data_IF_586003925914
#
_entry.id   IF_586003925914
#
_cell.length_a   1.000
_cell.length_b   1.000
_cell.length_c   1.000
_cell.angle_alpha   90.00
_cell.angle_beta   90.00
_cell.angle_gamma   90.00
#
_symmetry.space_group_name_H-M   'P 1'
#
loop_
_entity.id
_entity.type
_entity.pdbx_description
1 polymer ?
#
# COMPACT_ATOMS: atom_id res chain seq x y z
N UNK A 1 14.09 -20.07 3.36
CA UNK A 1 13.42 -20.77 2.06
C UNK A 1 11.63 -20.04 2.12
N UNK A 2 11.19 -19.57 0.93
CA UNK A 2 11.54 -19.81 -0.35
C UNK A 2 11.29 -18.68 -0.48
N UNK A 3 12.42 -18.15 -1.79
CA UNK A 3 12.61 -17.63 -2.75
C UNK A 3 11.42 -18.91 -3.79
N UNK A 4 10.72 -18.84 -4.72
CA UNK A 4 10.56 -19.70 -5.52
C UNK A 4 9.26 -19.91 -7.11
N UNK A 5 8.66 -18.70 -6.53
CA UNK A 5 7.73 -17.92 -7.72
C UNK A 5 7.82 -16.57 -7.63
N UNK A 6 8.22 -15.98 -8.23
CA UNK A 6 7.52 -14.09 -8.61
C UNK A 6 6.19 -14.57 -9.15
N UNK A 7 4.79 -13.51 -8.48
CA UNK A 7 3.90 -13.76 -8.63
C UNK A 7 3.96 -12.45 -9.90
N UNK A 8 3.35 -13.57 -11.11
CA UNK A 8 2.99 -12.08 -12.04
C UNK A 8 1.56 -12.44 -12.94
N UNK A 9 1.13 -11.27 -12.70
CA UNK A 9 -0.43 -11.49 -13.78
C UNK A 9 -0.12 -10.79 -15.03
N UNK A 10 -1.32 -11.30 -16.01
CA UNK A 10 -1.15 -10.89 -17.07
C UNK A 10 -2.22 -9.99 -17.13
N UNK A 11 -2.22 -9.08 -17.94
CA UNK A 11 -3.23 -8.05 -18.60
C UNK A 11 -3.92 -8.57 -19.81
N UNK A 12 -4.83 -7.68 -20.24
CA UNK A 12 -5.68 -7.77 -21.33
C UNK A 12 -4.77 -7.89 -22.60
N UNK A 13 -4.03 -6.86 -22.39
CA UNK A 13 -3.46 -6.79 -23.84
C UNK A 13 -2.04 -6.80 -23.44
N UNK A 14 -2.07 -7.99 -23.02
CA UNK A 14 -0.80 -8.69 -22.81
C UNK A 14 0.64 -8.78 -21.98
N UNK A 15 0.42 -7.54 -20.93
CA UNK A 15 1.38 -6.66 -20.31
C UNK A 15 1.60 -7.96 -19.34
N UNK A 16 2.72 -7.70 -18.65
CA UNK A 16 2.97 -8.91 -17.51
C UNK A 16 3.30 -7.35 -16.37
N UNK A 17 2.38 -7.99 -15.08
CA UNK A 17 2.68 -7.40 -14.12
C UNK A 17 3.31 -7.98 -12.91
N UNK A 18 4.03 -7.51 -12.33
CA UNK A 18 4.50 -7.96 -11.35
C UNK A 18 4.22 -7.12 -9.86
N UNK A 19 3.17 -7.72 -9.34
CA UNK A 19 2.92 -6.92 -7.86
C UNK A 19 3.59 -7.52 -6.72
N UNK A 20 3.86 -6.78 -5.67
CA UNK A 20 5.03 -7.09 -4.44
C UNK A 20 4.32 -6.38 -3.43
N UNK A 21 4.06 -7.15 -2.47
CA UNK A 21 3.75 -6.43 -1.29
C UNK A 21 5.11 -5.81 -0.35
N UNK A 22 4.96 -4.97 0.16
CA UNK A 22 5.86 -4.19 1.16
C UNK A 22 5.42 -4.22 2.63
N UNK A 23 5.85 -4.44 3.78
CA UNK A 23 5.40 -4.59 4.70
C UNK A 23 6.16 -3.07 5.26
N UNK A 24 4.85 -2.09 5.83
CA UNK A 24 5.00 -0.60 6.73
C UNK A 24 4.86 -0.73 7.37
N UNK A 25 4.05 -1.99 8.30
CA UNK A 25 4.21 -2.10 9.38
C UNK A 25 3.49 -3.43 9.88
N UNK A 26 4.11 -4.52 10.40
CA UNK A 26 4.12 -5.78 10.42
C UNK A 26 3.36 -6.06 11.79
N UNK A 27 3.42 -5.08 12.68
CA UNK A 27 2.80 -5.59 13.76
C UNK A 27 1.27 -5.14 13.70
N UNK A 28 0.56 -3.92 12.99
CA UNK A 28 -0.56 -3.76 12.67
C UNK A 28 -0.58 -3.87 11.51
N UNK A 29 -0.15 -5.09 10.24
CA UNK A 29 -0.69 -5.89 9.36
C UNK A 29 -0.90 -5.09 8.25
N UNK A 30 -0.48 -3.85 8.47
CA UNK A 30 -0.25 -2.76 7.30
C UNK A 30 0.89 -2.94 5.93
N UNK A 31 0.16 -2.91 5.37
CA UNK A 31 1.31 -3.51 3.89
C UNK A 31 0.61 -2.54 2.84
N UNK A 32 2.02 -1.91 1.77
CA UNK A 32 1.83 -1.12 0.36
C UNK A 32 2.04 -2.37 -0.67
N UNK A 33 1.10 -2.35 -1.67
CA UNK A 33 1.44 -3.58 -2.17
C UNK A 33 1.58 -2.71 -3.31
N UNK A 34 2.93 -2.79 -4.20
CA UNK A 34 3.09 -2.12 -5.65
C UNK A 34 2.95 -3.07 -6.57
N UNK A 35 2.67 -2.23 -8.02
CA UNK A 35 2.76 -2.88 -9.10
C UNK A 35 3.49 -2.27 -9.87
N UNK A 36 4.08 -2.99 -10.88
CA UNK A 36 4.84 -3.05 -11.95
C UNK A 36 4.65 -3.35 -13.10
N UNK A 37 5.40 -2.62 -14.50
CA UNK A 37 5.80 -3.60 -15.57
C UNK A 37 6.86 -3.36 -15.83
N UNK A 38 7.30 -4.57 -16.21
CA UNK A 38 8.75 -4.41 -16.37
C UNK A 38 8.65 -4.46 -17.92
N UNK A 39 9.32 -3.24 -18.71
CA UNK A 39 9.72 -3.19 -20.17
C UNK A 39 11.33 -3.72 -20.23
N UNK A 40 11.25 -4.62 -20.75
CA UNK A 40 12.44 -5.92 -21.33
C UNK A 40 13.60 -4.64 -22.68
N UNK A 41 12.93 -4.23 -22.91
CA UNK A 41 13.75 -3.84 -24.38
C UNK A 41 14.12 -2.18 -23.97
N UNK A 42 13.80 -1.56 -23.28
CA UNK A 42 14.08 -0.34 -22.26
C UNK A 42 14.69 -0.57 -21.14
N UNK A 43 15.05 -1.72 -20.78
CA UNK A 43 15.13 -2.24 -19.14
C UNK A 43 15.01 -1.35 -18.08
N UNK A 44 13.44 -1.09 -18.02
CA UNK A 44 12.97 -0.13 -17.00
C UNK A 44 11.93 -0.79 -16.31
N UNK A 45 11.35 -0.31 -14.91
CA UNK A 45 10.54 -0.91 -14.38
C UNK A 45 9.70 0.38 -14.24
N UNK A 46 8.69 0.41 -14.31
CA UNK A 46 7.10 1.22 -14.81
C UNK A 46 6.27 0.85 -13.35
N UNK A 47 5.40 1.63 -12.38
CA UNK A 47 5.09 1.66 -11.40
C UNK A 47 4.15 2.02 -12.32
N UNK A 48 2.94 0.76 -12.24
CA UNK A 48 1.41 0.46 -12.52
C UNK A 48 0.17 1.07 -11.65
N UNK A 49 0.62 0.66 -10.55
CA UNK A 49 -0.38 0.79 -9.33
C UNK A 49 0.11 0.90 -7.93
N UNK A 50 -0.72 1.06 -7.03
CA UNK A 50 -0.39 0.39 -5.86
C UNK A 50 -1.87 0.61 -4.99
N UNK A 51 -1.98 0.20 -3.71
CA UNK A 51 -3.21 0.01 -2.35
C UNK A 51 -2.29 -0.13 -1.19
N UNK A 52 -2.82 0.19 -0.33
CA UNK A 52 -2.73 -0.08 1.26
C UNK A 52 -3.43 -1.41 1.61
N UNK A 53 -3.08 -2.55 2.50
CA UNK A 53 -4.07 -3.33 2.66
C UNK A 53 -3.28 -3.32 4.14
N UNK A 54 -4.91 -3.25 4.92
CA UNK A 54 -4.74 -3.60 6.55
C UNK A 54 -5.29 -4.90 7.29
N UNK A 55 -4.72 -5.88 7.29
CA UNK A 55 -5.02 -6.98 7.94
C UNK A 55 -5.36 -7.92 6.25
N UNK A 56 -6.40 -8.20 6.37
CA UNK A 56 -7.16 -8.46 5.02
C UNK A 56 -8.64 -7.44 4.22
N UNK A 57 -8.35 -5.79 4.99
CA UNK A 57 -9.04 -5.20 4.04
C UNK A 57 -8.00 -4.44 3.11
N UNK A 58 -8.60 -3.81 2.39
CA UNK A 58 -7.78 -2.70 1.09
C UNK A 58 -8.83 -1.31 1.84
N UNK A 59 -7.71 -0.61 2.03
CA UNK A 59 -7.81 0.55 2.52
C UNK A 59 -7.55 1.81 1.34
N UNK A 60 -6.76 1.67 0.74
CA UNK A 60 -6.68 2.51 -0.70
C UNK A 60 -6.90 1.70 -2.03
N UNK A 61 -7.77 2.03 -3.25
CA UNK A 61 -8.29 1.78 -4.59
C UNK A 61 -7.15 2.15 -5.96
N UNK A 62 -6.73 2.98 -5.63
CA UNK A 62 -6.26 3.51 -6.97
C UNK A 62 -4.56 4.70 -5.78
N UNK A 63 -4.05 4.81 -6.98
CA UNK A 63 -2.43 5.33 -6.09
C UNK A 63 -2.85 6.61 -6.05
N UNK A 64 -3.83 7.70 -6.37
CA UNK A 64 -3.93 8.53 -5.59
C UNK A 64 -4.29 8.58 -4.13
N UNK A 65 -5.49 7.33 -3.92
CA UNK A 65 -5.82 7.21 -2.33
C UNK A 65 -4.49 6.62 -1.78
N UNK A 66 -3.77 5.91 -2.68
CA UNK A 66 -2.42 5.77 -1.78
C UNK A 66 -1.63 7.09 -0.78
N UNK A 67 -1.36 7.64 -2.01
CA UNK A 67 -0.81 8.98 -1.96
C UNK A 67 -1.59 9.73 -0.79
N UNK A 68 -2.83 9.84 -0.72
CA UNK A 68 -3.56 10.77 0.20
C UNK A 68 -3.55 10.27 1.65
N UNK A 69 -3.35 8.74 1.92
CA UNK A 69 -3.21 8.19 2.98
C UNK A 69 -1.73 8.49 3.21
N UNK A 70 -0.60 8.24 2.73
CA UNK A 70 0.87 8.60 2.72
C UNK A 70 0.88 10.39 3.52
N UNK A 71 0.10 11.27 2.74
CA UNK A 71 0.12 12.20 3.11
C UNK A 71 -0.52 12.75 4.39
N UNK A 72 -1.26 11.90 4.90
CA UNK A 72 -2.13 12.20 6.30
C UNK A 72 -1.00 11.64 7.11
N UNK A 73 -0.69 10.41 6.60
CA UNK A 73 0.63 9.78 7.82
C UNK A 73 1.88 10.78 8.08
N UNK A 74 1.83 11.98 6.76
CA UNK A 74 3.15 12.75 7.47
C UNK A 74 2.61 13.88 7.96
N UNK A 75 0.92 14.21 7.91
CA UNK A 75 0.63 15.48 8.77
C UNK A 75 0.21 15.26 9.96
N UNK A 76 0.56 14.21 11.13
CA UNK A 76 0.18 13.69 12.25
C UNK A 76 -0.75 14.64 13.06
N UNK A 77 0.52 15.35 13.61
CA UNK A 77 0.16 16.16 14.32
C UNK A 77 -1.09 17.63 14.23
N UNK A 78 -1.10 18.16 12.70
CA UNK A 78 -1.73 19.02 12.41
C UNK A 78 -2.94 18.62 11.67
N UNK A 79 -3.39 17.35 11.78
CA UNK A 79 -4.43 16.27 10.96
C UNK A 79 -5.79 17.31 10.88
N UNK A 80 -6.55 16.84 9.52
CA UNK A 80 -7.43 17.82 9.12
C UNK A 80 -8.63 17.02 10.06
N UNK A 81 -9.74 17.23 10.28
CA UNK A 81 -11.15 16.55 10.63
C UNK A 81 -12.01 16.22 9.22
N UNK A 82 -11.12 16.30 7.86
CA UNK A 82 -11.54 15.57 6.36
C UNK A 82 -10.92 14.56 5.93
N UNK A 83 -9.66 14.39 6.93
CA UNK A 83 -9.09 12.89 6.93
C UNK A 83 -9.82 11.80 6.33
N UNK A 84 -9.26 10.83 5.31
CA UNK A 84 -10.48 10.02 5.06
C UNK A 84 -9.87 8.65 5.15
N UNK A 85 -8.30 8.76 6.00
CA UNK A 85 -8.19 7.14 6.19
C UNK A 85 -7.30 7.44 7.57
N UNK A 86 -7.00 8.68 8.23
CA UNK A 86 -6.70 8.55 9.66
C UNK A 86 -7.79 9.30 10.59
N UNK A 87 -7.93 9.09 11.42
CA UNK A 87 -8.39 10.29 12.50
C UNK A 87 -7.09 10.48 13.77
N UNK A 88 -7.62 12.06 14.21
CA UNK A 88 -6.45 11.90 15.32
C UNK A 88 -7.47 11.60 16.15
N UNK A 89 -6.59 10.68 17.37
CA UNK A 89 -7.20 10.11 18.95
C UNK A 89 -6.42 10.54 19.53
N UNK A 90 -6.77 10.93 20.83
CA UNK A 90 -6.12 11.38 22.23
C UNK A 90 -6.47 10.46 23.24
N UNK A 91 -5.00 9.62 23.86
CA UNK A 91 -5.80 9.42 25.07
C UNK A 91 -4.49 9.17 25.88
N UNK A 92 -5.01 9.88 27.47
CA UNK A 92 -3.73 10.21 28.07
C UNK A 92 -3.13 11.39 27.79
N UNK A 93 -3.45 12.38 27.07
CA UNK A 93 -2.55 13.14 26.51
C UNK A 93 -1.77 12.76 25.49
N UNK A 94 -1.31 11.72 24.64
CA UNK A 94 -0.89 10.93 23.99
C UNK A 94 -1.45 11.22 22.74
N UNK A 95 -1.56 11.54 21.24
CA UNK A 95 -1.95 11.72 20.12
C UNK A 95 -1.62 10.29 19.25
N UNK A 96 -2.55 9.95 19.05
CA UNK A 96 -2.33 9.00 17.98
C UNK A 96 -3.21 8.58 17.12
N UNK A 97 -2.96 8.40 15.45
CA UNK A 97 -3.62 8.20 14.36
C UNK A 97 -4.08 6.98 14.54
N UNK A 98 -5.85 7.13 14.60
CA UNK A 98 -6.87 5.70 14.25
C UNK A 98 -7.24 5.55 12.79
N UNK A 99 -6.82 3.93 12.08
CA UNK A 99 -7.12 3.92 10.87
C UNK A 99 -8.75 3.98 10.65
N UNK A 100 -9.02 4.66 9.79
CA UNK A 100 -10.73 4.48 9.40
C UNK A 100 -10.94 3.70 8.36
N UNK A 101 -11.43 2.09 8.55
CA UNK A 101 -11.31 1.04 8.07
C UNK A 101 -12.58 0.12 8.36
N UNK A 102 -12.97 -1.01 7.20
CA UNK A 102 -13.85 -1.36 7.61
C UNK A 102 -13.42 -2.68 8.65
N UNK A 103 -12.59 -2.68 9.21
CA UNK A 103 -12.18 -4.13 10.03
C UNK A 103 -12.69 -3.82 11.26
N UNK A 104 -12.70 -5.23 11.96
CA UNK A 104 -13.39 -5.22 13.30
C UNK A 104 -12.48 -4.14 14.65
N UNK A 105 -10.99 -3.91 14.20
CA UNK A 105 -10.37 -3.84 15.27
C UNK A 105 -9.79 -2.22 15.40
N UNK A 106 -9.89 -1.73 16.16
CA UNK A 106 -9.32 -0.48 15.52
C UNK A 106 -7.61 -1.04 16.11
N UNK A 107 -7.19 0.35 14.82
CA UNK A 107 -5.78 0.17 14.86
C UNK A 107 -5.19 1.34 15.06
N UNK A 108 -4.36 1.25 15.93
CA UNK A 108 -3.68 3.08 15.94
C UNK A 108 -2.44 3.15 15.45
N UNK A 109 -1.58 4.21 15.31
CA UNK A 109 -0.77 4.61 14.62
C UNK A 109 -0.19 5.20 15.22
N UNK A 110 1.02 4.98 16.24
CA UNK A 110 1.83 6.30 17.01
C UNK A 110 2.77 7.03 16.31
N UNK A 111 3.26 8.03 16.54
CA UNK A 111 3.74 9.25 15.78
C UNK A 111 5.29 8.64 15.10
N UNK A 112 6.00 7.96 16.22
CA UNK A 112 6.89 7.25 15.45
C UNK A 112 7.12 6.40 14.34
N UNK A 113 5.90 5.67 14.32
CA UNK A 113 5.51 4.70 13.55
C UNK A 113 4.53 5.49 12.49
N UNK A 114 4.09 6.51 12.54
CA UNK A 114 3.63 7.01 11.08
C UNK A 114 4.80 7.51 10.47
N UNK A 115 5.71 8.33 11.27
CA UNK A 115 7.54 8.55 10.09
C UNK A 115 8.04 7.57 9.37
N UNK A 116 7.96 6.16 10.18
CA UNK A 116 8.35 4.71 9.55
C UNK A 116 7.78 4.51 8.69
N UNK A 117 6.74 4.34 8.64
CA UNK A 117 5.92 4.10 7.50
C UNK A 117 5.85 5.17 6.28
N UNK A 118 5.49 6.12 6.09
CA UNK A 118 6.00 7.16 5.79
C UNK A 118 7.16 7.13 4.66
N UNK A 119 8.29 7.02 5.54
CA UNK A 119 9.94 6.71 4.65
C UNK A 119 9.87 5.47 4.10
N UNK A 120 9.25 4.43 4.81
CA UNK A 120 9.44 3.01 4.15
C UNK A 120 8.54 3.34 2.55
N UNK A 121 7.59 3.87 2.83
CA UNK A 121 6.55 4.25 1.84
C UNK A 121 7.19 5.21 0.68
N UNK A 122 8.05 6.04 1.19
CA UNK A 122 9.10 6.87 0.14
C UNK A 122 10.19 6.11 -0.79
N UNK A 123 10.91 5.24 0.35
CA UNK A 123 11.81 4.22 -0.24
C UNK A 123 11.70 3.44 -1.51
N UNK A 124 10.07 2.83 -1.25
CA UNK A 124 9.45 1.69 -2.09
C UNK A 124 9.60 2.20 -3.96
N UNK A 125 9.60 3.92 -3.84
CA UNK A 125 9.96 4.33 -5.13
C UNK A 125 11.22 4.45 -5.53
N UNK A 126 12.35 4.25 -4.95
CA UNK A 126 13.71 4.03 -5.33
C UNK A 126 13.47 3.18 -6.68
N UNK A 127 14.19 3.75 -7.69
CA UNK A 127 14.29 2.77 -8.72
C UNK A 127 13.17 2.71 -9.68
N UNK A 128 12.13 3.08 -9.11
CA UNK A 128 11.14 2.98 -10.22
C UNK A 128 10.43 3.84 -10.61
N UNK A 129 10.40 3.66 -12.44
CA UNK A 129 10.03 5.04 -13.00
C UNK A 129 8.34 5.00 -13.05
N UNK A 130 7.94 6.67 -12.60
CA UNK A 130 6.29 6.88 -12.17
C UNK A 130 5.86 7.31 -13.52
N UNK A 131 6.51 7.64 -14.55
CA UNK A 131 6.01 8.58 -15.49
C UNK A 131 4.57 7.65 -16.23
N UNK A 132 4.65 6.77 -16.18
CA UNK A 132 3.69 5.70 -16.62
C UNK A 132 2.01 5.48 -15.91
N UNK A 133 2.43 5.77 -14.46
CA UNK A 133 1.57 5.54 -13.64
C UNK A 133 -0.05 6.52 -13.98
N UNK A 134 -0.15 7.62 -13.99
CA UNK A 134 -1.21 8.28 -14.28
C UNK A 134 -1.99 8.16 -15.57
N UNK A 135 -1.37 7.57 -16.83
CA UNK A 135 -2.02 6.90 -17.96
C UNK A 135 -2.51 5.74 -18.29
N UNK A 136 -1.94 4.66 -17.31
CA UNK A 136 -2.50 3.28 -17.29
C UNK A 136 -2.35 2.59 -16.36
N UNK A 137 -3.44 3.05 -14.76
CA UNK A 137 -3.23 2.36 -13.53
C UNK A 137 -4.05 1.40 -13.51
N UNK A 138 -3.15 0.62 -13.22
CA UNK A 138 -3.94 -1.24 -12.96
C UNK A 138 -4.44 -1.06 -11.97
N UNK A 139 -5.83 -1.08 -11.78
CA UNK A 139 -6.98 -1.47 -10.88
C UNK A 139 -6.89 -3.09 -10.48
N UNK A 140 -6.37 -3.35 -9.36
CA UNK A 140 -7.30 -4.28 -8.95
C UNK A 140 -8.67 -4.65 -8.62
N UNK A 141 -8.86 -6.28 -9.34
CA UNK A 141 -10.09 -6.99 -9.22
C UNK A 141 -9.72 -7.67 -8.01
N UNK A 142 -10.98 -8.11 -6.95
CA UNK A 142 -11.73 -9.05 -6.00
C UNK A 142 -10.53 -10.13 -6.23
N UNK A 143 -10.34 -10.58 -7.84
CA UNK A 143 -9.78 -11.61 -7.77
C UNK A 143 -8.36 -12.05 -7.85
N UNK A 144 -7.96 -10.99 -8.54
CA UNK A 144 -6.59 -10.68 -8.66
C UNK A 144 -5.85 -10.56 -7.40
N UNK A 145 -6.69 -9.52 -6.79
CA UNK A 145 -6.27 -9.31 -4.97
C UNK A 145 -6.43 -10.56 -4.19
N UNK A 146 -7.17 -11.01 -4.31
CA UNK A 146 -7.10 -12.54 -3.24
C UNK A 146 -6.18 -13.01 -3.51
N UNK A 147 -5.92 -13.71 -5.28
CA UNK A 147 -4.37 -14.42 -5.34
C UNK A 147 -3.15 -14.09 -4.64
N UNK A 148 -3.26 -12.60 -5.06
CA UNK A 148 -2.17 -12.15 -4.73
C UNK A 148 -2.09 -12.53 -2.87
N UNK A 149 -2.60 -11.81 -2.61
CA UNK A 149 -2.90 -12.04 -0.63
C UNK A 149 -2.73 -13.45 0.08
N UNK A 150 -3.11 -14.41 -0.53
CA UNK A 150 -3.13 -15.64 -0.74
C UNK A 150 -1.66 -16.23 -1.19
N UNK A 151 -1.20 -15.90 -2.03
CA UNK A 151 0.73 -16.02 -2.30
C UNK A 151 1.13 -15.69 -1.84
N UNK A 152 1.15 -14.75 -1.26
CA UNK A 152 2.18 -13.91 -0.13
C UNK A 152 1.89 -13.91 1.18
N UNK A 153 0.84 -14.96 1.57
CA UNK A 153 0.31 -15.45 3.01
C UNK A 153 -0.07 -14.33 3.37
N UNK A 154 -0.29 -13.18 3.10
CA UNK A 154 -0.83 -11.96 3.88
C UNK A 154 -2.40 -12.07 5.05
N UNK A 155 -3.08 -13.18 4.56
CA UNK A 155 -4.26 -13.50 5.22
C UNK A 155 -4.07 -14.73 6.47
N UNK A 156 -2.61 -15.26 6.66
CA UNK A 156 -2.04 -16.15 7.39
C UNK A 156 -2.54 -15.90 8.93
N UNK A 157 -3.88 -16.18 9.48
CA UNK A 157 -4.30 -16.48 10.55
C UNK A 157 -5.71 -15.81 11.17
#
# INVERSE_FOLDING_TARGET
MAQDQIFTLKTNDGEIIIPIPIALDKDNKIFLCQVFEENLKLNKKYLRGQLIVVHNHVLTASVADTIHFAEELYLFDFGNSQNQYLSITEYQSTKNLKLIYDGKNDVFISKSKARAIYKIYNMSYIGYSVAAMLENEYKFTPQTLTKLLHHYKLFLK
#
